data_IF_904224098912
#
_entry.id   IF_904224098912
#
_cell.length_a   1.000
_cell.length_b   1.000
_cell.length_c   1.000
_cell.angle_alpha   90.00
_cell.angle_beta   90.00
_cell.angle_gamma   90.00
#
_symmetry.space_group_name_H-M   'P 1'
#
loop_
_entity.id
_entity.type
_entity.pdbx_description
1 polymer ?
#
# COMPACT_ATOMS: atom_id res chain seq x y z
N UNK A 1 -18.57 -6.25 64.26
CA UNK A 1 -17.46 -5.82 63.26
C UNK A 1 -18.01 -5.94 61.95
N UNK A 2 -17.13 -4.08 61.88
CA UNK A 2 -17.30 -3.40 60.76
C UNK A 2 -17.18 -4.27 59.50
N UNK A 3 -17.95 -4.59 58.45
CA UNK A 3 -17.28 -4.81 56.64
C UNK A 3 -16.99 -3.90 55.95
N UNK A 4 -15.68 -3.86 56.02
CA UNK A 4 -14.72 -2.75 54.65
C UNK A 4 -15.68 -3.35 53.22
N UNK A 5 -16.32 -2.57 52.79
CA UNK A 5 -16.69 -2.85 51.56
C UNK A 5 -15.63 -2.73 50.59
N UNK A 6 -14.68 -3.27 50.00
CA UNK A 6 -13.66 -2.64 49.06
C UNK A 6 -14.47 -2.13 47.31
N UNK A 7 -14.22 -0.96 47.11
CA UNK A 7 -14.59 -0.53 46.02
C UNK A 7 -13.54 -0.91 45.26
N UNK A 8 -13.52 -1.84 44.30
CA UNK A 8 -12.59 -1.87 43.22
C UNK A 8 -12.76 -1.07 41.69
N UNK A 9 -11.98 0.17 41.59
CA UNK A 9 -11.36 0.81 40.33
C UNK A 9 -11.19 -0.33 39.73
N UNK A 10 -11.99 -0.32 38.70
CA UNK A 10 -11.87 -0.59 37.42
C UNK A 10 -11.03 0.16 36.54
N UNK A 11 -10.05 0.03 36.35
CA UNK A 11 -8.74 0.91 35.31
C UNK A 11 -8.95 0.36 34.08
N UNK A 12 -10.06 1.00 33.42
CA UNK A 12 -10.39 0.89 31.78
C UNK A 12 -8.79 0.80 31.20
N UNK A 13 -8.09 -0.09 30.96
CA UNK A 13 -6.89 0.46 29.63
C UNK A 13 -7.88 1.13 28.51
N UNK A 14 -7.26 2.66 28.61
CA UNK A 14 -8.27 3.46 26.97
C UNK A 14 -6.78 3.06 25.76
N UNK A 15 -7.60 1.78 25.37
CA UNK A 15 -6.65 1.85 24.17
C UNK A 15 -7.01 3.00 23.09
N UNK A 16 -5.91 3.94 23.38
CA UNK A 16 -5.87 5.27 22.14
C UNK A 16 -6.39 4.59 20.88
N UNK A 17 -7.04 4.76 19.95
CA UNK A 17 -6.70 4.78 18.49
C UNK A 17 -5.63 5.16 17.96
N UNK A 18 -4.62 4.28 17.48
CA UNK A 18 -3.50 4.52 16.82
C UNK A 18 -3.61 5.31 15.51
N UNK A 19 -4.33 6.22 15.54
CA UNK A 19 -4.51 7.27 13.93
C UNK A 19 -3.71 6.74 12.82
N UNK A 20 -4.25 6.21 11.75
CA UNK A 20 -3.64 5.81 10.74
C UNK A 20 -2.63 7.42 9.98
N UNK A 21 -1.61 7.06 10.30
CA UNK A 21 -0.38 8.21 10.21
C UNK A 21 -0.07 7.97 8.78
N UNK A 22 -0.24 8.96 7.80
CA UNK A 22 1.13 9.33 6.75
C UNK A 22 2.57 9.80 7.08
N UNK A 23 3.09 9.47 7.02
CA UNK A 23 4.51 9.61 6.99
C UNK A 23 5.50 9.74 5.76
N UNK A 24 6.50 10.29 5.93
CA UNK A 24 7.91 10.42 5.01
C UNK A 24 8.38 9.02 5.22
N UNK A 25 9.05 8.46 4.75
CA UNK A 25 9.42 7.25 4.58
C UNK A 25 10.52 7.00 3.78
N UNK A 26 11.97 6.51 3.99
CA UNK A 26 12.81 6.00 2.93
C UNK A 26 12.12 4.70 2.00
N UNK A 27 11.86 4.85 1.13
CA UNK A 27 11.76 3.90 -0.07
C UNK A 27 12.65 2.61 -0.16
N UNK A 28 12.52 1.35 0.05
CA UNK A 28 13.74 0.37 -0.28
C UNK A 28 14.47 0.73 -1.94
N UNK A 29 15.56 0.90 -2.04
CA UNK A 29 16.04 0.94 -3.26
C UNK A 29 16.21 -0.54 -4.03
N UNK A 30 15.84 -0.64 -5.12
CA UNK A 30 16.60 -1.77 -6.06
C UNK A 30 14.66 -1.93 -5.91
N UNK A 31 13.82 -2.20 -5.62
CA UNK A 31 12.85 -2.27 -6.10
C UNK A 31 11.65 -1.17 -6.46
N UNK A 32 11.38 -1.31 -7.56
CA UNK A 32 10.63 0.55 -8.50
C UNK A 32 11.52 1.56 -8.26
N UNK A 33 12.39 1.33 -9.10
CA UNK A 33 13.37 2.92 -9.58
C UNK A 33 12.45 3.74 -10.36
N UNK A 34 12.27 4.53 -9.80
CA UNK A 34 11.63 5.91 -10.21
C UNK A 34 9.91 5.81 -10.77
N UNK A 35 9.78 6.47 -11.80
CA UNK A 35 8.71 6.10 -12.76
C UNK A 35 8.18 5.42 -13.35
N UNK A 36 6.84 4.58 -13.10
CA UNK A 36 6.67 3.06 -14.33
C UNK A 36 5.46 3.66 -14.90
N UNK A 37 5.24 3.21 -16.21
CA UNK A 37 4.37 3.34 -17.54
C UNK A 37 4.34 2.11 -17.77
N UNK A 38 3.27 1.44 -17.65
CA UNK A 38 2.38 -0.26 -18.34
C UNK A 38 1.25 -0.55 -17.79
N UNK A 39 0.93 -1.52 -17.79
CA UNK A 39 -0.84 -1.76 -17.88
C UNK A 39 -1.33 -1.68 -16.37
N UNK A 40 -2.14 -1.07 -16.16
CA UNK A 40 -3.02 -1.01 -15.17
C UNK A 40 -4.56 -1.51 -14.83
N UNK A 41 -4.18 -2.67 -14.58
CA UNK A 41 -5.18 -3.60 -14.74
C UNK A 41 -6.55 -3.61 -13.52
N UNK A 42 -7.51 -4.15 -13.22
CA UNK A 42 -8.35 -3.58 -11.81
C UNK A 42 -8.79 -5.32 -11.69
N UNK A 43 -8.71 -5.26 -10.09
CA UNK A 43 -9.27 -6.34 -9.33
C UNK A 43 -10.50 -6.01 -8.29
N UNK A 44 -11.56 -6.95 -7.41
CA UNK A 44 -12.21 -6.93 -6.83
C UNK A 44 -11.37 -7.51 -5.54
N UNK A 45 -12.02 -6.95 -3.93
CA UNK A 45 -11.49 -8.15 -2.75
C UNK A 45 -12.22 -9.26 -2.41
N UNK A 46 -13.35 -8.81 -3.39
CA UNK A 46 -13.90 -10.53 -3.71
C UNK A 46 -14.68 -10.92 -4.65
N UNK A 47 -13.82 -11.50 -5.68
CA UNK A 47 -14.44 -12.56 -7.00
C UNK A 47 -12.94 -13.15 -6.90
N UNK A 48 -13.60 -14.42 -6.95
CA UNK A 48 -12.87 -16.17 -6.97
C UNK A 48 -12.17 -15.73 -8.60
N UNK A 49 -12.65 -14.78 -9.58
CA UNK A 49 -11.52 -14.86 -11.12
C UNK A 49 -10.28 -14.16 -10.60
N UNK A 50 -10.39 -12.95 -9.25
CA UNK A 50 -9.08 -12.07 -8.83
C UNK A 50 -8.33 -12.84 -7.83
N UNK A 51 -9.11 -14.03 -7.87
CA UNK A 51 -7.93 -14.97 -6.49
C UNK A 51 -7.74 -14.36 -5.11
N UNK A 52 -9.10 -13.58 -5.09
CA UNK A 52 -9.30 -13.10 -3.85
C UNK A 52 -10.30 -13.70 -2.63
N UNK A 53 -9.60 -13.16 -1.68
CA UNK A 53 -10.06 -13.59 -0.53
C UNK A 53 -11.05 -12.83 1.06
N UNK A 54 -11.03 -11.53 0.37
CA UNK A 54 -10.86 -10.16 1.54
C UNK A 54 -9.75 -10.24 2.59
N UNK A 55 -8.56 -11.18 2.41
CA UNK A 55 -8.05 -10.66 3.17
C UNK A 55 -6.42 -10.45 2.35
N UNK A 56 -5.68 -8.99 2.75
CA UNK A 56 -4.48 -8.58 1.71
C UNK A 56 -3.34 -9.48 1.74
N UNK A 57 -2.76 -9.03 0.91
CA UNK A 57 -1.22 -9.78 0.93
C UNK A 57 -0.09 -9.59 2.17
N UNK A 58 -0.63 -8.06 2.45
CA UNK A 58 -0.40 -7.19 3.83
C UNK A 58 -0.54 -7.85 5.01
N UNK A 59 -1.54 -8.57 5.19
CA UNK A 59 -1.96 -9.17 6.46
C UNK A 59 -3.10 -8.24 6.79
N UNK A 60 -4.28 -7.67 6.28
CA UNK A 60 -5.45 -6.91 6.96
C UNK A 60 -6.11 -7.20 5.87
N UNK A 61 -7.69 -7.11 6.12
CA UNK A 61 -9.51 -6.79 6.15
C UNK A 61 -9.41 -5.75 4.71
N UNK A 62 -9.37 -6.03 3.64
CA UNK A 62 -9.44 -5.22 2.70
C UNK A 62 -11.50 -5.31 1.86
N UNK A 63 -11.49 -3.60 1.39
CA UNK A 63 -13.02 -3.81 0.37
C UNK A 63 -12.57 -3.55 -0.90
N UNK A 64 -13.37 -3.45 -1.34
CA UNK A 64 -13.48 -2.85 -3.35
C UNK A 64 -13.20 -0.90 -2.94
N UNK A 65 -13.43 -0.48 -1.91
CA UNK A 65 -13.12 0.84 -1.75
C UNK A 65 -11.76 1.48 -1.29
N UNK A 66 -11.23 0.33 -1.19
CA UNK A 66 -9.59 0.80 -0.39
C UNK A 66 -8.81 1.02 -1.64
N UNK A 67 -7.94 2.47 -1.57
CA UNK A 67 -7.34 2.94 -2.66
C UNK A 67 -5.95 2.02 -2.38
N UNK A 68 -6.11 1.13 -2.86
CA UNK A 68 -4.98 -0.03 -3.08
C UNK A 68 -4.33 -0.66 -4.30
N UNK A 69 -3.07 -0.93 -4.74
CA UNK A 69 -2.48 -1.40 -5.83
C UNK A 69 -2.01 -2.50 -5.42
N UNK A 70 -2.16 -3.54 -6.04
CA UNK A 70 -1.16 -4.84 -5.85
C UNK A 70 -0.21 -4.75 -7.30
N UNK A 71 1.26 -4.40 -6.85
CA UNK A 71 2.38 -5.47 -7.18
C UNK A 71 2.97 -6.54 -7.91
N UNK A 72 3.58 -6.44 -8.79
CA UNK A 72 4.52 -7.87 -8.76
C UNK A 72 5.75 -8.13 -7.84
N UNK A 73 5.64 -8.75 -6.82
CA UNK A 73 6.01 -9.02 -5.78
C UNK A 73 7.50 -10.52 -5.78
N UNK A 74 7.50 -11.52 -6.88
CA UNK A 74 8.26 -12.07 -6.66
C UNK A 74 7.80 -13.55 -6.17
N UNK A 75 6.25 -14.01 -5.99
CA UNK A 75 5.31 -14.39 -5.89
C UNK A 75 5.26 -15.47 -4.25
N UNK A 76 5.95 -14.38 -3.02
CA UNK A 76 6.21 -15.40 -2.32
C UNK A 76 5.08 -15.17 -1.36
N UNK A 77 4.50 -16.20 -0.74
CA UNK A 77 2.83 -15.64 -0.16
C UNK A 77 3.36 -16.72 1.77
N UNK A 78 2.37 -16.47 2.02
CA UNK A 78 2.27 -16.84 3.73
C UNK A 78 2.54 -18.06 3.87
N UNK A 79 1.86 -18.67 3.00
CA UNK A 79 1.85 -20.52 2.46
C UNK A 79 2.96 -20.90 1.68
N UNK A 80 3.86 -20.24 0.79
CA UNK A 80 4.74 -20.65 0.13
C UNK A 80 5.89 -20.57 0.57
N UNK A 81 6.25 -19.64 1.42
CA UNK A 81 7.41 -18.84 1.48
C UNK A 81 7.46 -17.78 2.82
N UNK A 82 6.55 -18.01 4.29
CA UNK A 82 6.44 -17.10 4.94
C UNK A 82 7.64 -15.54 5.54
N UNK A 83 8.70 -16.49 5.39
CA UNK A 83 10.23 -15.83 6.08
C UNK A 83 10.08 -15.06 4.55
N UNK A 84 10.21 -15.31 3.66
CA UNK A 84 10.36 -13.94 2.39
C UNK A 84 9.06 -13.08 2.23
N UNK A 85 8.04 -13.62 2.33
CA UNK A 85 6.33 -12.56 2.39
C UNK A 85 6.88 -12.41 3.37
N UNK A 86 7.35 -12.21 4.57
CA UNK A 86 7.33 -11.45 5.94
C UNK A 86 8.64 -10.27 5.44
N UNK A 87 9.40 -10.49 5.44
CA UNK A 87 10.50 -9.69 4.66
C UNK A 87 10.00 -8.75 3.13
N UNK A 88 9.35 -8.64 2.20
CA UNK A 88 8.61 -8.19 1.37
C UNK A 88 7.56 -7.75 1.85
N UNK A 89 6.36 -8.04 2.91
CA UNK A 89 5.44 -7.06 3.13
C UNK A 89 5.89 -6.05 4.13
N UNK A 90 7.10 -6.14 4.78
CA UNK A 90 7.69 -4.98 5.72
C UNK A 90 8.18 -4.00 4.75
N UNK A 91 8.79 -4.16 3.94
CA UNK A 91 8.95 -3.27 3.12
C UNK A 91 8.30 -2.55 2.21
N UNK A 92 7.20 -3.39 1.97
CA UNK A 92 6.61 -2.50 0.66
C UNK A 92 5.57 -2.38 1.18
N UNK A 93 4.66 -2.84 2.13
CA UNK A 93 2.94 -2.89 2.00
C UNK A 93 2.74 -1.21 3.03
N UNK A 94 1.84 -0.60 2.51
CA UNK A 94 1.75 0.94 2.46
C UNK A 94 2.27 1.60 2.26
N UNK A 95 3.17 1.85 1.66
CA UNK A 95 4.28 2.66 0.24
C UNK A 95 2.72 2.99 -0.26
N UNK A 96 3.44 4.62 -0.33
CA UNK A 96 2.62 5.77 -1.02
C UNK A 96 2.53 5.79 -2.56
N UNK A 97 1.88 5.71 -3.57
CA UNK A 97 2.05 5.71 -5.07
C UNK A 97 1.36 6.44 -5.35
N UNK A 98 1.42 7.42 -6.32
CA UNK A 98 0.24 8.27 -7.28
C UNK A 98 0.45 7.58 -8.37
N UNK A 99 -1.19 7.51 -8.67
CA UNK A 99 -0.95 6.54 -10.76
C UNK A 99 -2.03 7.57 -11.26
N UNK A 100 -1.57 7.54 -12.46
CA UNK A 100 -2.38 8.37 -13.34
C UNK A 100 -2.80 7.50 -14.59
N UNK A 101 -3.92 7.67 -14.62
CA UNK A 101 -4.20 7.41 -16.57
C UNK A 101 -4.10 8.56 -17.49
N UNK A 102 -3.40 7.84 -18.09
CA UNK A 102 -3.08 8.94 -18.86
C UNK A 102 -3.90 9.27 -20.04
N UNK A 103 -5.23 8.69 -20.80
CA UNK A 103 -5.92 8.59 -20.94
C UNK A 103 -6.94 9.59 -20.70
N UNK A 104 -7.29 9.16 -19.61
CA UNK A 104 -8.51 10.64 -18.44
C UNK A 104 -7.58 11.45 -17.87
N UNK A 105 -6.19 12.30 -18.00
CA UNK A 105 -5.41 12.47 -17.50
C UNK A 105 -5.87 12.58 -15.60
N UNK A 106 -6.45 11.73 -14.98
CA UNK A 106 -6.90 11.85 -13.50
C UNK A 106 -5.83 10.91 -12.60
N UNK A 107 -5.35 11.76 -12.11
CA UNK A 107 -4.70 10.74 -10.80
C UNK A 107 -5.38 10.82 -9.43
N UNK A 108 -5.12 9.54 -8.56
CA UNK A 108 -4.88 9.08 -7.69
C UNK A 108 -3.96 8.53 -6.52
N UNK A 109 -4.11 9.10 -5.18
CA UNK A 109 -3.27 8.35 -4.10
C UNK A 109 -3.16 7.30 -3.61
N UNK A 110 -2.79 5.80 -3.77
CA UNK A 110 -3.11 4.57 -3.51
C UNK A 110 -2.03 4.29 -2.47
N UNK A 111 -1.99 2.93 -2.38
CA UNK A 111 -0.99 2.56 -1.44
C UNK A 111 -0.76 1.07 -1.87
N UNK A 112 0.34 0.07 -1.97
CA UNK A 112 0.74 -1.10 -1.77
C UNK A 112 0.29 -1.76 -0.79
N UNK A 113 -0.95 -2.59 -1.09
CA UNK A 113 -1.64 -3.36 -0.28
C UNK A 113 -1.63 -4.60 -0.46
N UNK A 114 -1.88 -5.35 -1.47
CA UNK A 114 -1.49 -6.54 -2.32
C UNK A 114 -0.03 -7.07 -2.86
N UNK A 115 -0.89 -8.15 -3.32
CA UNK A 115 0.47 -8.80 -4.59
C UNK A 115 -0.06 -9.72 -5.37
N UNK A 116 0.21 -9.29 -7.00
CA UNK A 116 -0.62 -10.44 -7.64
C UNK A 116 0.54 -11.29 -8.36
N UNK A 117 -0.06 -12.63 -8.32
CA UNK A 117 0.84 -14.02 -8.87
C UNK A 117 1.75 -13.35 -10.36
N UNK A 118 3.09 -13.68 -9.69
CA UNK A 118 4.13 -13.44 -11.00
C UNK A 118 4.04 -13.82 -12.38
N UNK A 119 3.53 -15.02 -12.34
CA UNK A 119 3.21 -15.63 -13.75
C UNK A 119 2.38 -14.82 -14.78
N UNK A 120 1.01 -13.66 -14.19
CA UNK A 120 0.54 -13.24 -15.01
C UNK A 120 0.86 -11.72 -15.44
N UNK A 121 2.26 -11.59 -14.76
CA UNK A 121 2.74 -9.99 -14.46
C UNK A 121 3.67 -10.08 -16.45
N UNK A 122 3.00 -9.04 -16.99
CA UNK A 122 3.43 -9.02 -18.25
C UNK A 122 4.81 -8.04 -18.43
N UNK A 123 5.01 -7.30 -17.30
CA UNK A 123 6.49 -6.10 -16.61
C UNK A 123 6.10 -6.05 -15.48
N UNK A 124 7.30 -5.93 -14.68
CA UNK A 124 7.39 -5.08 -13.16
C UNK A 124 6.77 -4.04 -13.36
N UNK A 125 6.65 -3.17 -14.06
CA UNK A 125 5.89 -2.00 -14.07
C UNK A 125 4.42 -1.92 -13.74
N UNK A 126 3.96 -2.83 -14.14
CA UNK A 126 2.40 -3.49 -14.15
C UNK A 126 1.43 -3.58 -12.56
N UNK A 127 0.69 -2.76 -12.80
CA UNK A 127 -0.25 -2.84 -11.26
C UNK A 127 -1.62 -3.12 -11.61
N UNK A 128 -1.96 -3.68 -10.40
CA UNK A 128 -3.42 -4.25 -10.40
C UNK A 128 -4.30 -3.62 -9.55
N UNK A 129 -5.45 -2.38 -9.85
CA UNK A 129 -5.83 -1.36 -8.79
C UNK A 129 -7.36 -2.02 -8.83
N UNK A 130 -7.49 -1.59 -7.30
CA UNK A 130 -8.43 -1.88 -6.43
C UNK A 130 -9.49 -1.29 -7.38
N UNK A 131 -10.91 -1.96 -7.30
CA UNK A 131 -11.82 -1.58 -8.44
C UNK A 131 -12.80 -0.54 -8.31
N UNK A 132 -12.90 -0.10 -7.16
CA UNK A 132 -13.34 1.56 -7.27
C UNK A 132 -12.24 2.38 -7.22
N UNK A 133 -11.10 2.47 -6.78
CA UNK A 133 -9.30 3.26 -7.54
C UNK A 133 -9.53 3.16 -8.67
N UNK A 134 -10.27 1.94 -9.54
CA UNK A 134 -9.41 1.90 -11.15
C UNK A 134 -10.59 2.72 -11.34
N UNK A 135 -12.43 2.38 -10.99
CA UNK A 135 -12.92 3.29 -11.69
C UNK A 135 -13.29 4.60 -11.91
N UNK A 136 -12.39 5.40 -10.72
CA UNK A 136 -12.11 6.78 -9.79
C UNK A 136 -11.19 7.41 -10.94
N UNK A 137 -10.37 6.88 -11.47
CA UNK A 137 -9.31 7.60 -12.12
C UNK A 137 -10.18 6.65 -13.69
N UNK A 138 -10.20 5.83 -14.24
CA UNK A 138 -10.61 5.21 -15.43
C UNK A 138 -12.07 5.14 -15.67
N UNK A 139 -12.59 4.57 -14.75
CA UNK A 139 -14.20 4.64 -14.95
C UNK A 139 -14.68 2.80 -14.90
N UNK A 140 -16.12 2.70 -14.57
CA UNK A 140 -16.14 1.30 -14.67
C UNK A 140 -16.04 0.13 -15.32
N UNK A 141 -15.36 -0.42 -15.41
CA UNK A 141 -15.09 -1.66 -16.78
C UNK A 141 -16.17 -2.65 -16.64
N UNK A 142 -16.97 -2.34 -16.07
CA UNK A 142 -18.50 -3.51 -15.75
C UNK A 142 -18.20 -4.75 -15.73
N UNK A 143 -17.49 -5.17 -15.35
CA UNK A 143 -17.33 -6.72 -15.48
C UNK A 143 -15.86 -6.72 -16.73
N UNK A 144 -15.57 -6.24 -17.25
CA UNK A 144 -14.73 -6.60 -18.40
C UNK A 144 -13.36 -6.95 -17.77
N UNK A 145 -12.59 -7.86 -18.35
CA UNK A 145 -11.06 -7.75 -17.49
C UNK A 145 -9.93 -7.35 -18.90
N UNK A 146 -10.67 -6.98 -19.62
CA UNK A 146 -9.85 -6.40 -20.77
C UNK A 146 -9.94 -4.66 -20.81
N UNK A 147 -10.23 -4.60 -20.03
CA UNK A 147 -10.78 -3.12 -20.08
C UNK A 147 -9.82 -2.70 -18.76
N UNK A 148 -8.60 -2.29 -19.42
CA UNK A 148 -7.06 -2.25 -18.59
C UNK A 148 -6.29 -0.50 -19.01
N UNK A 149 -5.89 0.17 -17.88
CA UNK A 149 -5.23 1.48 -18.64
C UNK A 149 -4.30 0.82 -18.89
N UNK A 150 -4.11 1.52 -20.82
CA UNK A 150 -2.79 1.40 -21.41
C UNK A 150 -1.78 2.25 -21.10
N UNK A 151 -0.46 1.85 -20.56
CA UNK A 151 0.03 2.87 -19.74
C UNK A 151 0.10 3.91 -18.88
N UNK A 152 -0.91 3.47 -17.81
CA UNK A 152 -0.77 3.72 -16.66
C UNK A 152 0.77 4.21 -15.90
N UNK A 153 1.03 5.34 -15.63
CA UNK A 153 2.16 6.20 -14.95
C UNK A 153 1.88 6.05 -13.61
N UNK A 154 3.02 5.50 -12.98
CA UNK A 154 2.94 5.49 -11.27
C UNK A 154 3.62 5.60 -11.09
N UNK A 155 4.23 6.33 -9.80
CA UNK A 155 5.31 6.51 -8.75
C UNK A 155 5.23 6.38 -7.14
N UNK A 156 6.45 5.37 -6.47
CA UNK A 156 6.13 5.95 -5.17
C UNK A 156 6.84 7.27 -4.70
N UNK A 157 5.35 8.26 -3.99
CA UNK A 157 5.63 9.41 -3.06
C UNK A 157 6.97 9.87 -2.37
N UNK A 158 7.65 8.20 -1.50
CA UNK A 158 8.25 8.29 -0.41
C UNK A 158 7.51 9.12 1.17
N UNK A 159 6.22 8.84 1.03
CA UNK A 159 5.14 8.23 1.73
C UNK A 159 4.97 6.81 2.06
N UNK A 160 4.91 6.78 3.59
CA UNK A 160 3.80 5.42 3.89
C UNK A 160 2.78 5.56 4.74
N UNK A 161 1.62 5.39 4.54
CA UNK A 161 0.24 4.73 5.38
C UNK A 161 0.19 3.69 6.25
N UNK A 162 -0.10 3.76 7.38
CA UNK A 162 -0.13 2.70 8.62
C UNK A 162 -1.13 1.67 8.18
N UNK A 163 -1.99 2.38 7.99
CA UNK A 163 -3.61 1.58 8.09
C UNK A 163 -3.28 0.65 6.75
N UNK A 164 -2.13 1.00 5.73
CA UNK A 164 -2.13 -0.70 5.15
C UNK A 164 -1.11 -0.78 4.88
N UNK A 165 0.00 -1.14 6.03
CA UNK A 165 0.97 -1.75 6.42
C UNK A 165 0.89 -3.05 7.03
N UNK A 166 1.38 -3.79 7.01
CA UNK A 166 1.75 -5.28 7.57
C UNK A 166 2.02 -4.68 9.65
N UNK A 167 1.81 -5.68 10.41
CA UNK A 167 2.10 -5.51 11.73
C UNK A 167 3.54 -6.14 11.47
N UNK A 168 4.27 -5.04 12.38
CA UNK A 168 5.71 -4.53 12.62
C UNK A 168 6.81 -4.83 11.06
N UNK A 169 5.92 -3.60 10.53
CA UNK A 169 6.27 -2.95 9.47
C UNK A 169 7.21 -2.05 10.42
N UNK A 170 8.48 -1.38 9.93
CA UNK A 170 9.37 -0.29 10.44
C UNK A 170 9.87 0.11 9.39
N UNK A 171 9.87 1.36 8.70
CA UNK A 171 10.39 2.52 7.46
C UNK A 171 11.19 3.44 8.31
N UNK A 172 12.87 3.49 7.87
CA UNK A 172 13.11 4.52 7.82
C UNK A 172 13.02 5.37 7.77
N UNK A 173 12.63 6.94 8.70
CA UNK A 173 12.21 8.14 8.47
C UNK A 173 12.97 8.85 7.79
N UNK A 174 12.35 9.38 6.71
CA UNK A 174 13.74 10.21 5.70
C UNK A 174 13.64 11.52 6.28
N UNK A 175 15.11 11.59 7.15
CA UNK A 175 15.53 12.10 7.52
C UNK A 175 15.43 13.51 6.72
N UNK A 176 15.08 14.28 7.25
CA UNK A 176 15.08 16.25 6.73
C UNK A 176 16.15 16.75 6.69
N UNK A 177 17.31 15.98 6.30
CA UNK A 177 18.53 16.89 6.62
C UNK A 177 19.29 17.65 4.76
N UNK A 178 18.53 17.11 3.46
CA UNK A 178 19.19 17.53 3.11
C UNK A 178 18.60 19.00 2.40
N UNK A 179 18.88 20.01 3.50
CA UNK A 179 18.92 21.81 3.23
C UNK A 179 19.10 22.33 4.19
N UNK A 180 20.67 22.39 4.39
CA UNK A 180 21.30 23.64 4.91
C UNK A 180 22.84 24.04 4.13
N UNK A 181 22.22 24.71 2.49
CA UNK A 181 23.29 25.30 2.60
C UNK A 181 24.18 26.00 3.14
N UNK A 182 25.67 26.17 3.50
CA UNK A 182 26.61 26.64 4.26
C UNK A 182 27.05 27.41 3.15
N UNK A 183 26.28 28.34 3.53
CA UNK A 183 26.97 29.55 2.27
C UNK A 183 27.91 30.75 3.57
N UNK A 184 29.28 29.81 3.32
CA UNK A 184 30.56 30.92 4.17
C UNK A 184 30.65 32.31 2.85
N UNK A 185 30.22 33.10 3.44
CA UNK A 185 30.45 34.58 3.24
C UNK A 185 31.06 35.22 3.84
N UNK A 186 32.75 35.34 3.23
CA UNK A 186 33.58 36.11 3.51
C UNK A 186 33.58 37.49 3.67
N UNK A 187 33.56 38.14 4.47
CA UNK A 187 33.98 39.56 4.53
C UNK A 187 34.87 39.95 5.54
#
# INVERSE_FOLDING_TARGET
MPSITTLSLMIGAIAAPVSASTYPATVPSGFFSGPRSDTGSWYHATANQDATNRQSWCGYKYYNSDPIIAVAMGGATWSSNPTAWRDQTRKHCGLEAKATDPDTGKSKLMYIGDAFDDSWVRSPGSIDIMIEAFSAIHGNPNGDKNKVIEGVKWELTGNVNTQYATPGANWPVKSSSDKRGSGSGSE
#
